data_IF_281679713030
#
_entry.id   IF_281679713030
#
_cell.length_a   1.000
_cell.length_b   1.000
_cell.length_c   1.000
_cell.angle_alpha   90.00
_cell.angle_beta   90.00
_cell.angle_gamma   90.00
#
_symmetry.space_group_name_H-M   'P 1'
#
loop_
_entity.id
_entity.type
_entity.pdbx_description
1 polymer ?
#
# COMPACT_ATOMS: atom_id res chain seq x y z
N UNK A 1 7.88 4.98 14.95
CA UNK A 1 7.23 4.39 13.64
C UNK A 1 6.94 3.27 13.96
N UNK A 2 5.42 2.97 13.27
CA UNK A 2 4.91 2.25 13.21
C UNK A 2 5.62 1.55 11.78
N UNK A 3 5.82 -0.36 11.81
CA UNK A 3 6.38 -1.11 10.75
C UNK A 3 5.24 -1.95 10.42
N UNK A 4 5.50 -2.00 9.25
CA UNK A 4 4.34 -3.19 8.19
C UNK A 4 5.50 -4.10 7.81
N UNK A 5 5.28 -5.39 7.93
CA UNK A 5 6.25 -5.95 6.91
C UNK A 5 5.85 -7.05 6.10
N UNK A 6 5.62 -7.13 5.08
CA UNK A 6 4.80 -7.14 4.22
C UNK A 6 4.69 -9.21 3.91
N UNK A 7 6.21 -9.39 4.76
CA UNK A 7 5.91 -11.13 5.25
C UNK A 7 4.98 -11.87 5.89
N UNK A 8 4.47 -10.87 6.19
CA UNK A 8 3.19 -11.16 7.26
C UNK A 8 2.13 -11.95 6.63
N UNK A 9 1.84 -11.17 5.37
CA UNK A 9 0.91 -11.44 4.83
C UNK A 9 0.80 -12.72 3.89
N UNK A 10 2.16 -13.00 3.35
CA UNK A 10 3.05 -14.17 2.43
C UNK A 10 3.76 -15.16 3.14
N UNK A 11 3.70 -15.02 4.23
CA UNK A 11 4.61 -16.36 5.36
C UNK A 11 5.94 -16.30 4.23
N UNK A 12 6.21 -15.89 4.04
CA UNK A 12 7.57 -16.09 2.67
C UNK A 12 7.05 -16.99 1.63
N UNK A 13 6.23 -17.13 1.46
CA UNK A 13 5.96 -18.45 0.15
C UNK A 13 5.58 -17.21 -0.92
N UNK A 14 4.87 -16.58 -1.28
CA UNK A 14 4.28 -16.07 -2.35
C UNK A 14 4.94 -14.87 -2.59
N UNK A 15 5.43 -14.62 -3.11
CA UNK A 15 6.14 -13.09 -4.10
C UNK A 15 5.15 -12.55 -4.44
N UNK A 16 3.80 -12.34 -4.75
CA UNK A 16 2.63 -11.59 -5.04
C UNK A 16 1.63 -11.49 -4.25
N UNK A 17 1.25 -10.16 -4.20
CA UNK A 17 -0.15 -9.69 -3.37
C UNK A 17 -1.48 -9.37 -4.39
N UNK A 18 -2.47 -9.85 -4.79
CA UNK A 18 -3.04 -9.64 -5.74
C UNK A 18 -4.59 -10.19 -5.19
N UNK A 19 -5.99 -9.48 -5.84
CA UNK A 19 -7.23 -9.44 -5.20
C UNK A 19 -7.33 -8.28 -4.23
N UNK A 20 -8.64 -7.86 -4.96
CA UNK A 20 -9.14 -6.53 -4.30
C UNK A 20 -9.85 -7.21 -2.91
N UNK A 21 -10.30 -8.46 -2.41
CA UNK A 21 -10.38 -9.03 -1.18
C UNK A 21 -9.51 -8.79 0.04
N UNK A 22 -8.41 -9.59 -0.93
CA UNK A 22 -7.20 -9.91 -0.31
C UNK A 22 -6.88 -8.41 0.30
N UNK A 23 -6.37 -7.10 -0.20
CA UNK A 23 -6.21 -6.26 -0.21
C UNK A 23 -7.19 -5.53 1.24
N UNK A 24 -8.72 -5.37 0.94
CA UNK A 24 -9.63 -5.44 2.01
C UNK A 24 -8.64 -6.28 3.64
N UNK A 25 -8.44 -7.08 3.21
CA UNK A 25 -8.29 -8.08 4.30
C UNK A 25 -7.25 -7.73 5.13
N UNK A 26 -6.02 -7.01 4.43
CA UNK A 26 -4.02 -7.04 4.63
C UNK A 26 -4.77 -5.12 5.36
N UNK A 27 -5.46 -4.34 4.82
CA UNK A 27 -5.94 -3.56 5.38
C UNK A 27 -6.19 -3.26 6.80
N UNK A 28 -7.77 -4.07 7.25
CA UNK A 28 -8.23 -4.96 8.56
C UNK A 28 -6.99 -4.83 9.46
N UNK A 29 -6.26 -6.45 9.44
CA UNK A 29 -4.85 -6.54 9.85
C UNK A 29 -4.44 -5.69 10.26
N UNK A 30 -3.58 -4.69 9.71
CA UNK A 30 -2.79 -3.84 9.92
C UNK A 30 -3.60 -2.62 10.17
N UNK A 31 -4.83 -2.30 10.60
CA UNK A 31 -5.57 -1.24 11.72
C UNK A 31 -5.44 0.23 10.72
N UNK A 32 -5.41 0.36 9.01
CA UNK A 32 -5.07 1.18 7.89
C UNK A 32 -5.60 2.07 8.65
N UNK A 33 -6.96 1.91 8.76
CA UNK A 33 -8.05 3.20 9.29
C UNK A 33 -7.69 4.18 10.19
N UNK A 34 -6.56 3.51 11.03
CA UNK A 34 -6.15 4.45 12.74
C UNK A 34 -4.69 4.35 11.95
N UNK A 35 -4.51 3.98 11.34
CA UNK A 35 -2.61 4.69 10.87
C UNK A 35 -2.52 6.02 10.18
N UNK A 36 -3.73 5.85 9.57
CA UNK A 36 -4.32 6.59 7.96
C UNK A 36 -4.82 8.22 9.13
N UNK A 37 -5.09 8.21 10.55
CA UNK A 37 -5.33 9.38 11.08
C UNK A 37 -3.76 9.67 11.89
N UNK A 38 -3.16 9.00 12.42
CA UNK A 38 -2.59 9.11 13.24
C UNK A 38 -1.52 9.93 12.40
N UNK A 39 -0.88 11.00 13.02
CA UNK A 39 -0.03 11.75 12.43
C UNK A 39 1.57 11.26 12.04
N UNK A 40 1.48 10.14 12.61
CA UNK A 40 3.14 9.08 12.54
C UNK A 40 3.56 8.72 11.00
N UNK A 41 4.40 8.66 10.42
CA UNK A 41 4.57 8.07 9.02
C UNK A 41 4.56 6.58 9.93
N UNK A 42 4.45 5.67 8.51
CA UNK A 42 4.37 4.07 8.74
C UNK A 42 5.12 3.89 7.58
N UNK A 43 6.29 2.98 8.25
CA UNK A 43 7.59 1.69 7.12
C UNK A 43 6.81 0.58 6.68
N UNK A 44 6.51 0.59 5.68
CA UNK A 44 6.27 -0.78 4.93
C UNK A 44 7.36 -1.33 3.77
N UNK A 45 7.68 -2.34 4.22
CA UNK A 45 8.79 -3.08 4.06
C UNK A 45 8.21 -4.08 3.08
N UNK A 46 8.88 -4.36 1.97
CA UNK A 46 8.39 -5.56 0.95
C UNK A 46 9.90 -6.29 1.40
N UNK A 47 10.31 -7.45 1.07
CA UNK A 47 11.43 -8.32 1.49
C UNK A 47 12.07 -8.74 -0.40
N UNK A 48 13.26 -8.31 -0.51
CA UNK A 48 14.13 -8.47 -1.59
C UNK A 48 13.45 -9.47 -2.80
N UNK A 49 13.78 -9.31 -3.71
CA UNK A 49 12.88 -10.17 -4.81
C UNK A 49 11.31 -10.60 -5.34
N UNK A 50 10.70 -9.52 -4.34
CA UNK A 50 9.18 -9.44 -4.37
C UNK A 50 9.13 -9.21 -5.74
N UNK A 51 8.03 -9.91 -6.40
CA UNK A 51 7.43 -9.68 -7.58
C UNK A 51 6.75 -8.75 -8.15
N UNK A 52 5.51 -8.87 -7.59
CA UNK A 52 4.54 -7.93 -8.15
C UNK A 52 3.38 -7.69 -6.73
N UNK A 53 2.90 -6.54 -6.96
CA UNK A 53 1.76 -6.11 -6.64
C UNK A 53 0.66 -5.50 -7.43
N UNK A 54 -1.14 -6.57 -7.53
CA UNK A 54 -1.63 -6.06 -8.37
C UNK A 54 -2.35 -5.00 -7.93
N UNK A 55 -2.87 -3.99 -9.01
CA UNK A 55 -3.48 -2.86 -8.69
C UNK A 55 -5.06 -2.91 -8.11
N UNK A 56 -5.21 -4.21 -8.04
CA UNK A 56 -6.65 -4.58 -7.48
C UNK A 56 -6.30 -4.59 -5.80
N UNK A 57 -5.15 -4.99 -5.46
CA UNK A 57 -4.76 -5.58 -4.03
C UNK A 57 -4.56 -4.27 -3.55
N UNK A 58 -3.99 -3.17 -4.21
CA UNK A 58 -3.55 -2.10 -3.85
C UNK A 58 -4.34 -1.23 -3.76
N UNK A 59 -5.69 -1.19 -4.41
CA UNK A 59 -6.91 -0.36 -4.26
C UNK A 59 -7.91 -0.69 -2.96
N UNK A 60 -7.91 -2.36 -2.70
CA UNK A 60 -8.53 -2.40 -1.56
C UNK A 60 -7.54 -2.21 -0.64
N UNK A 61 -6.41 -2.25 -0.05
CA UNK A 61 -5.37 -2.15 1.12
C UNK A 61 -5.40 -0.59 1.42
N UNK A 62 -4.96 0.46 -0.02
CA UNK A 62 -4.40 1.56 0.03
C UNK A 62 -5.58 2.89 0.06
N UNK A 63 -6.92 2.91 -1.41
CA UNK A 63 -7.73 3.43 -2.38
C UNK A 63 -8.13 4.56 -0.60
N UNK A 64 -8.64 3.79 0.23
CA UNK A 64 -8.77 4.69 1.23
C UNK A 64 -7.89 5.67 2.04
N UNK A 65 -6.85 5.19 1.76
CA UNK A 65 -5.89 6.06 2.44
C UNK A 65 -5.12 7.00 1.57
N UNK A 66 -5.20 7.18 0.28
CA UNK A 66 -5.07 7.81 -0.69
C UNK A 66 -5.83 8.91 -0.67
N UNK A 67 -6.91 8.42 -0.38
CA UNK A 67 -8.26 9.63 -0.24
C UNK A 67 -8.18 10.37 0.83
N UNK A 68 -7.97 9.59 1.71
CA UNK A 68 -7.54 10.55 3.33
C UNK A 68 -6.33 11.54 3.62
N UNK A 69 -5.74 11.01 2.62
CA UNK A 69 -4.32 12.03 2.81
C UNK A 69 -3.95 12.89 1.76
N UNK A 70 -5.59 12.72 1.03
CA UNK A 70 -5.79 13.87 -0.32
C UNK A 70 -4.41 14.23 -1.35
N UNK A 71 -3.53 13.39 -1.34
CA UNK A 71 -2.74 13.38 -2.24
C UNK A 71 -1.46 12.10 -2.37
N UNK A 72 -1.21 12.24 -4.13
CA UNK A 72 0.07 11.11 -4.11
C UNK A 72 1.14 11.54 -2.97
N UNK A 73 1.53 12.88 -3.00
CA UNK A 73 2.75 13.45 -2.59
C UNK A 73 2.45 12.50 -0.54
N UNK A 74 0.96 12.94 -0.28
CA UNK A 74 0.71 13.22 0.86
C UNK A 74 0.70 11.83 1.89
N UNK A 75 0.71 10.51 0.58
CA UNK A 75 0.68 9.22 0.79
C UNK A 75 1.71 8.89 0.92
N UNK A 76 2.47 8.92 0.05
CA UNK A 76 3.93 8.37 0.38
C UNK A 76 4.60 9.49 1.24
N UNK A 77 4.24 10.35 1.54
CA UNK A 77 5.01 10.97 2.77
C UNK A 77 4.98 10.22 4.45
N UNK A 78 3.39 9.71 4.30
CA UNK A 78 2.76 8.97 5.27
C UNK A 78 3.49 7.53 5.65
N UNK A 79 2.96 6.91 4.14
CA UNK A 79 3.59 5.51 4.11
C UNK A 79 4.79 5.51 3.47
N UNK A 80 5.76 4.84 4.22
CA UNK A 80 7.22 4.97 3.13
C UNK A 80 7.46 3.38 3.62
N UNK A 81 7.61 3.44 2.13
CA UNK A 81 7.68 1.81 1.30
C UNK A 81 9.20 1.63 0.54
N UNK A 82 9.75 0.48 1.95
CA UNK A 82 11.00 -0.12 1.43
C UNK A 82 10.65 -0.74 0.51
N UNK A 83 10.60 -1.32 -0.73
CA UNK A 83 10.81 -1.51 -1.71
C UNK A 83 11.42 -2.21 -2.89
N UNK A 84 11.72 -2.98 -3.64
CA UNK A 84 12.42 -2.79 -4.86
C UNK A 84 12.14 -1.55 -6.04
N UNK A 85 12.74 -1.04 -6.81
CA UNK A 85 12.45 0.04 -7.49
C UNK A 85 11.35 -0.36 -8.19
N UNK A 86 10.93 -1.52 -8.58
CA UNK A 86 9.95 -1.85 -9.72
C UNK A 86 8.82 -1.50 -8.81
N UNK A 87 8.99 -2.39 -7.50
CA UNK A 87 7.59 -2.11 -6.61
C UNK A 87 7.03 -0.91 -6.79
N UNK A 88 8.04 0.18 -5.99
CA UNK A 88 7.55 1.28 -5.92
C UNK A 88 7.21 1.96 -7.26
N UNK A 89 7.82 1.70 -8.23
CA UNK A 89 7.06 1.81 -9.33
C UNK A 89 5.59 1.98 -9.75
N UNK A 90 5.29 0.62 -9.28
CA UNK A 90 3.90 -0.09 -9.50
C UNK A 90 2.90 1.18 -8.81
N UNK A 91 3.96 0.91 -7.16
CA UNK A 91 2.71 1.37 -6.40
C UNK A 91 2.35 3.34 -6.87
N UNK A 92 2.92 3.56 -7.01
CA UNK A 92 3.18 5.14 -7.15
C UNK A 92 2.06 5.15 -8.87
N UNK A 93 1.97 4.33 -9.29
CA UNK A 93 1.03 4.72 -10.64
C UNK A 93 -0.38 3.99 -10.22
N UNK A 94 -0.51 3.09 -8.99
CA UNK A 94 -1.56 3.23 -8.57
C UNK A 94 -2.65 4.02 -7.76
N UNK A 95 -1.27 4.60 -7.12
CA UNK A 95 -1.95 5.88 -6.03
C UNK A 95 -2.01 7.00 -7.14
N UNK A 96 -1.55 7.42 -8.09
CA UNK A 96 -2.14 7.89 -9.38
C UNK A 96 -3.33 7.90 -9.52
N UNK A 97 -4.01 6.48 -9.74
CA UNK A 97 -5.00 6.10 -10.84
C UNK A 97 -5.91 6.39 -9.84
N UNK A 98 -6.24 5.94 -8.02
CA UNK A 98 -6.70 6.22 -7.15
C UNK A 98 -7.52 7.89 -7.42
N UNK A 99 -6.47 8.79 -7.22
CA UNK A 99 -6.86 10.12 -7.71
C UNK A 99 -7.34 10.81 -8.98
N UNK A 100 -6.62 10.33 -9.59
CA UNK A 100 -6.70 10.67 -11.57
C UNK A 100 -7.88 10.08 -12.11
N UNK A 101 -8.60 9.37 -11.73
CA UNK A 101 -9.49 8.56 -12.42
C UNK A 101 -11.01 9.35 -12.24
N UNK A 102 -11.12 10.11 -11.04
CA UNK A 102 -12.51 10.94 -10.79
C UNK A 102 -12.50 11.94 -12.01
N UNK A 103 -11.44 12.24 -12.50
CA UNK A 103 -11.51 13.50 -13.25
C UNK A 103 -12.41 13.36 -14.68
N UNK A 104 -13.28 12.45 -15.10
CA UNK A 104 -13.77 12.05 -15.91
C UNK A 104 -15.08 11.80 -15.98
#
# INVERSE_FOLDING_TARGET
MPKIDITELTQNEVLNLSGHDRGLAARARFNLAHLDEDGEPVEISFPEGFRQVSSSFFQGMFADSVRSLGSVQGFFAHYRFDAPAHIRSKLADYAEQVLGRRDY
#
